data_IF_640722840497
#
_entry.id   IF_640722840497
#
_cell.length_a   1.000
_cell.length_b   1.000
_cell.length_c   1.000
_cell.angle_alpha   90.00
_cell.angle_beta   90.00
_cell.angle_gamma   90.00
#
_symmetry.space_group_name_H-M   'P 1'
#
loop_
_entity.id
_entity.type
_entity.pdbx_description
1 polymer ?
#
# COMPACT_ATOMS: atom_id res chain seq x y z
N UNK A 1 39.63 33.35 16.63
CA UNK A 1 38.72 32.90 15.45
C UNK A 1 37.80 32.47 16.14
N UNK A 2 36.60 32.83 16.25
CA UNK A 2 35.29 32.55 16.54
C UNK A 2 34.57 31.30 15.72
N UNK A 3 34.74 30.44 16.14
CA UNK A 3 33.96 29.22 15.44
C UNK A 3 32.21 29.54 15.50
N UNK A 4 32.15 30.43 15.02
CA UNK A 4 30.11 30.68 15.13
C UNK A 4 29.75 29.37 14.39
N UNK A 5 29.45 28.49 15.30
CA UNK A 5 29.20 27.07 14.94
C UNK A 5 27.55 26.68 13.99
N UNK A 6 26.96 27.95 14.09
CA UNK A 6 25.88 27.95 12.76
C UNK A 6 25.50 29.38 12.39
N UNK A 7 25.66 29.55 10.82
CA UNK A 7 25.41 30.64 10.33
C UNK A 7 23.59 30.79 9.60
N UNK A 8 23.39 31.97 9.35
CA UNK A 8 21.76 32.39 9.05
C UNK A 8 21.88 30.97 8.15
N UNK A 9 22.47 30.93 6.99
CA UNK A 9 22.17 29.83 6.06
C UNK A 9 22.35 28.57 6.76
N UNK A 10 22.45 28.18 7.77
CA UNK A 10 22.34 27.09 8.00
C UNK A 10 20.99 26.79 8.80
N UNK A 11 20.65 27.95 9.34
CA UNK A 11 19.08 28.20 9.97
C UNK A 11 18.53 27.84 8.82
N UNK A 12 18.64 28.36 8.04
CA UNK A 12 17.14 28.23 6.69
C UNK A 12 17.59 27.13 6.01
N UNK A 13 18.66 25.91 6.33
CA UNK A 13 19.00 24.56 6.03
C UNK A 13 18.47 23.58 6.66
N UNK A 14 18.65 24.03 8.25
CA UNK A 14 17.50 23.27 9.35
C UNK A 14 16.27 23.05 9.49
N UNK A 15 15.55 24.86 9.04
CA UNK A 15 14.43 24.73 8.98
C UNK A 15 13.93 24.29 7.66
N UNK A 16 14.52 23.74 6.45
CA UNK A 16 13.92 23.00 5.56
C UNK A 16 14.44 21.30 5.38
N UNK A 17 14.39 20.94 6.61
CA UNK A 17 14.57 19.58 7.33
C UNK A 17 13.69 19.25 8.19
N UNK A 18 13.52 20.52 9.10
CA UNK A 18 12.04 20.22 9.91
C UNK A 18 10.81 20.17 8.94
N UNK A 19 11.37 20.86 7.95
CA UNK A 19 9.66 21.11 6.96
C UNK A 19 9.33 20.22 6.63
N UNK A 20 10.18 19.03 6.26
CA UNK A 20 10.27 18.04 5.00
C UNK A 20 9.55 17.08 6.35
N UNK A 21 10.28 16.91 7.22
CA UNK A 21 10.01 15.92 8.14
C UNK A 21 8.39 16.32 8.52
N UNK A 22 7.79 16.94 9.06
CA UNK A 22 6.51 17.65 9.01
C UNK A 22 5.51 17.27 8.00
N UNK A 23 6.53 17.75 6.92
CA UNK A 23 5.04 17.39 5.75
C UNK A 23 5.10 15.67 5.71
N UNK A 24 6.49 15.02 5.33
CA UNK A 24 6.72 13.56 5.03
C UNK A 24 5.80 13.34 6.56
N UNK A 25 5.74 13.67 7.59
CA UNK A 25 4.69 12.88 8.65
C UNK A 25 3.57 13.44 8.92
N UNK A 26 2.91 14.21 8.33
CA UNK A 26 1.61 14.25 7.51
C UNK A 26 0.65 13.69 7.19
N UNK A 27 1.49 13.23 5.63
CA UNK A 27 1.41 12.07 5.08
C UNK A 27 1.13 10.92 5.57
N UNK A 28 2.31 10.56 5.88
CA UNK A 28 2.68 8.63 6.70
C UNK A 28 1.95 8.63 7.84
N UNK A 29 1.38 10.10 8.40
CA UNK A 29 0.14 9.84 9.74
C UNK A 29 -1.03 9.16 9.37
N UNK A 30 -1.46 9.47 8.05
CA UNK A 30 -2.78 9.12 7.15
C UNK A 30 -2.31 7.94 6.96
N UNK A 31 -1.38 7.50 6.04
CA UNK A 31 -1.04 6.01 5.68
C UNK A 31 -1.16 5.17 6.86
N UNK A 32 -0.38 5.74 8.24
CA UNK A 32 -0.53 4.50 9.02
C UNK A 32 -2.00 4.10 10.33
N UNK A 33 -2.70 5.28 10.32
CA UNK A 33 -3.59 4.99 10.76
C UNK A 33 -4.17 4.50 9.62
N UNK A 34 -4.70 3.85 8.49
CA UNK A 34 -5.03 3.21 7.85
C UNK A 34 -4.35 1.40 7.56
N UNK A 35 -3.43 1.78 8.44
CA UNK A 35 -2.77 0.21 8.79
C UNK A 35 -2.15 -0.06 7.20
N UNK A 36 -1.51 0.98 6.28
CA UNK A 36 -0.51 0.59 5.24
C UNK A 36 0.42 0.60 5.60
N UNK A 37 1.72 -0.29 4.29
CA UNK A 37 2.78 -0.33 4.42
C UNK A 37 3.78 0.15 4.99
N UNK A 38 3.64 1.48 4.40
CA UNK A 38 4.46 2.68 4.64
C UNK A 38 3.84 3.94 5.06
N UNK A 39 4.04 3.72 6.80
CA UNK A 39 3.41 4.36 7.72
C UNK A 39 4.09 5.94 7.72
N UNK A 40 3.82 6.61 9.35
CA UNK A 40 4.75 8.14 9.68
C UNK A 40 6.28 7.85 9.60
N UNK A 41 6.64 6.95 9.91
CA UNK A 41 8.45 7.06 10.01
C UNK A 41 8.95 6.75 8.58
N UNK A 42 8.52 5.69 7.74
CA UNK A 42 9.04 5.34 6.37
C UNK A 42 9.02 7.25 5.37
N UNK A 43 7.52 7.50 5.48
CA UNK A 43 7.58 8.93 4.63
C UNK A 43 8.47 9.89 5.46
N UNK A 44 8.73 9.80 6.46
CA UNK A 44 9.48 11.05 7.43
C UNK A 44 10.51 11.07 6.67
N UNK A 45 11.20 9.80 6.88
CA UNK A 45 12.56 9.60 6.25
C UNK A 45 12.92 9.54 4.97
N UNK A 46 11.86 9.23 3.95
CA UNK A 46 11.95 9.56 2.53
C UNK A 46 12.06 11.30 2.13
N UNK A 47 11.01 11.76 3.10
CA UNK A 47 10.48 13.09 2.82
C UNK A 47 12.35 13.57 2.75
N UNK A 48 12.79 13.52 3.84
CA UNK A 48 13.58 14.23 4.80
C UNK A 48 15.08 13.74 4.22
N UNK A 49 15.30 12.51 3.67
CA UNK A 49 16.55 12.23 2.47
C UNK A 49 16.77 12.92 1.30
N UNK A 50 14.89 12.96 0.99
CA UNK A 50 14.98 13.43 -0.28
C UNK A 50 15.83 15.44 -0.18
N UNK A 51 15.03 15.74 1.23
CA UNK A 51 15.09 17.03 1.14
C UNK A 51 16.82 17.42 1.30
N UNK A 52 17.57 16.56 2.53
CA UNK A 52 18.98 16.67 2.66
C UNK A 52 19.56 16.75 1.16
N UNK A 53 19.21 15.63 0.24
CA UNK A 53 20.21 15.26 -1.11
C UNK A 53 19.74 16.71 -2.14
N UNK A 54 18.49 17.35 -1.90
CA UNK A 54 18.69 18.48 -3.07
C UNK A 54 19.48 19.17 -2.47
N UNK A 55 19.27 19.92 -1.01
CA UNK A 55 20.27 20.73 -0.52
C UNK A 55 22.03 20.66 -0.68
N UNK A 56 21.92 19.28 -0.63
CA UNK A 56 23.23 19.18 -0.72
C UNK A 56 23.83 19.44 -2.43
N UNK A 57 23.25 18.76 -3.15
CA UNK A 57 23.01 19.02 -5.01
C UNK A 57 23.31 20.62 -5.20
N UNK A 58 22.53 21.41 -4.01
CA UNK A 58 22.65 22.88 -4.59
C UNK A 58 23.88 23.66 -3.74
N UNK A 59 23.95 22.64 -2.81
CA UNK A 59 25.52 23.80 -2.02
C UNK A 59 26.72 23.16 -2.87
N UNK A 60 26.88 21.46 -3.05
CA UNK A 60 27.70 21.44 -4.30
C UNK A 60 28.21 22.06 -5.41
N UNK A 61 26.69 22.22 -6.34
CA UNK A 61 26.56 23.21 -7.24
C UNK A 61 26.96 24.45 -7.17
N UNK A 62 26.76 25.24 -6.40
CA UNK A 62 27.07 26.77 -5.90
C UNK A 62 28.94 26.66 -5.62
N UNK A 63 29.46 25.50 -5.28
CA UNK A 63 31.36 25.83 -5.50
C UNK A 63 31.61 25.64 -6.36
N UNK A 64 30.77 25.44 -7.72
CA UNK A 64 31.80 24.86 -8.65
C UNK A 64 31.05 25.78 -9.80
N UNK A 65 29.73 26.88 -9.55
CA UNK A 65 29.37 27.78 -10.40
C UNK A 65 29.81 28.57 -11.58
N UNK A 66 29.92 28.46 -12.65
CA UNK A 66 30.67 29.32 -13.67
C UNK A 66 31.97 28.62 -13.77
N UNK A 67 32.43 27.59 -13.48
CA UNK A 67 33.59 26.95 -13.28
C UNK A 67 33.66 25.75 -13.94
N UNK A 68 32.72 25.15 -14.20
CA UNK A 68 32.20 24.11 -14.97
C UNK A 68 31.02 23.56 -15.33
N UNK A 69 30.18 23.09 -16.38
CA UNK A 69 29.13 22.24 -16.86
C UNK A 69 28.71 21.62 -15.89
N UNK A 70 28.61 21.98 -14.46
CA UNK A 70 27.61 20.99 -13.43
C UNK A 70 26.71 21.08 -13.58
N UNK A 71 25.74 19.68 -13.56
CA UNK A 71 24.11 19.79 -13.83
C UNK A 71 23.84 19.96 -11.61
N UNK A 72 23.05 21.34 -11.29
CA UNK A 72 22.28 21.32 -9.60
C UNK A 72 21.26 20.30 -9.73
N UNK A 73 20.96 19.97 -10.85
CA UNK A 73 19.47 18.54 -10.31
C UNK A 73 20.12 17.48 -10.72
N UNK A 74 21.14 16.94 -10.59
CA UNK A 74 21.91 15.81 -10.72
C UNK A 74 22.00 14.66 -9.74
N UNK A 75 22.19 14.76 -8.61
CA UNK A 75 22.10 14.37 -7.14
C UNK A 75 19.79 13.79 -7.16
N UNK A 76 19.72 15.05 -7.25
CA UNK A 76 18.04 15.25 -7.33
C UNK A 76 17.49 14.13 -8.52
N UNK A 77 18.09 13.89 -9.58
CA UNK A 77 17.55 12.85 -10.69
C UNK A 77 17.60 11.76 -9.89
N UNK A 78 18.66 11.31 -9.25
CA UNK A 78 19.07 10.11 -8.60
C UNK A 78 18.36 9.64 -7.73
N UNK A 79 17.55 10.39 -6.60
CA UNK A 79 16.52 10.31 -5.55
C UNK A 79 15.34 9.68 -6.49
N UNK A 80 14.66 10.85 -7.73
CA UNK A 80 13.99 10.04 -8.71
C UNK A 80 13.90 9.09 -9.31
N UNK A 81 14.91 8.39 -9.81
CA UNK A 81 15.32 6.61 -10.21
C UNK A 81 15.15 5.69 -8.63
N UNK A 82 15.94 6.27 -7.58
CA UNK A 82 16.43 5.62 -6.43
C UNK A 82 15.17 5.35 -5.31
N UNK A 83 14.49 6.00 -5.38
CA UNK A 83 13.10 5.70 -5.04
C UNK A 83 12.03 4.71 -5.36
N UNK A 84 12.32 4.63 -6.65
CA UNK A 84 11.42 3.49 -7.65
C UNK A 84 11.77 1.89 -6.95
N UNK A 85 13.10 1.73 -6.04
CA UNK A 85 13.55 0.16 -5.86
C UNK A 85 12.90 0.61 -4.40
N UNK A 86 12.22 1.35 -3.53
CA UNK A 86 11.52 1.69 -2.24
C UNK A 86 10.32 1.79 -2.93
N UNK A 87 9.68 1.76 -3.51
CA UNK A 87 7.99 1.53 -4.52
C UNK A 87 8.04 0.32 -5.04
N UNK A 88 8.99 -0.47 -5.36
CA UNK A 88 8.85 -1.73 -5.69
C UNK A 88 8.68 -2.74 -4.59
N UNK A 89 9.77 -2.53 -3.25
CA UNK A 89 9.70 -2.96 -1.83
C UNK A 89 8.30 -3.03 -1.60
N UNK A 90 7.97 -2.24 -1.70
CA UNK A 90 6.62 -1.28 -0.83
C UNK A 90 4.88 -2.51 -1.94
N UNK A 91 5.27 -2.94 -3.03
CA UNK A 91 4.34 -3.95 -4.15
C UNK A 91 4.59 -5.23 -3.85
N UNK A 92 3.65 -5.71 -3.09
CA UNK A 92 3.46 -6.93 -2.95
C UNK A 92 2.49 -8.11 -3.93
N UNK A 93 2.70 -9.38 -4.49
CA UNK A 93 1.91 -9.83 -5.57
C UNK A 93 1.59 -11.43 -4.83
N UNK A 94 0.25 -11.72 -5.13
CA UNK A 94 -0.16 -12.98 -4.36
C UNK A 94 -1.38 -13.36 -5.01
N UNK A 95 -0.46 -14.55 -5.59
CA UNK A 95 -1.46 -15.00 -6.72
C UNK A 95 -1.76 -14.02 -7.80
N UNK A 96 -2.83 -13.75 -8.63
CA UNK A 96 -3.54 -12.72 -9.01
C UNK A 96 -4.03 -11.09 -8.60
N UNK A 97 -3.66 -11.10 -7.08
CA UNK A 97 -3.63 -9.74 -6.29
C UNK A 97 -2.58 -9.18 -6.29
N UNK A 98 -2.87 -7.47 -6.65
CA UNK A 98 -1.32 -7.04 -6.41
C UNK A 98 -2.09 -6.08 -5.51
N UNK A 99 -1.11 -5.80 -4.38
CA UNK A 99 -1.50 -4.76 -3.25
C UNK A 99 -0.11 -4.13 -3.32
N UNK A 100 -0.17 -2.96 -2.51
CA UNK A 100 0.73 -1.69 -2.22
C UNK A 100 1.41 -0.90 -3.78
N UNK A 101 0.43 -0.63 -5.00
CA UNK A 101 0.39 0.28 -6.09
C UNK A 101 0.24 1.44 -5.78
N UNK A 102 -0.76 1.80 -4.76
CA UNK A 102 -0.79 3.30 -3.96
C UNK A 102 0.17 3.76 -3.02
N UNK A 103 0.69 2.78 -1.93
CA UNK A 103 1.32 3.31 -1.36
C UNK A 103 3.18 3.53 -1.98
N UNK A 104 3.65 2.52 -3.04
CA UNK A 104 4.37 3.10 -4.14
C UNK A 104 4.53 4.32 -4.48
N UNK A 105 3.08 4.70 -5.16
CA UNK A 105 3.24 6.12 -5.57
C UNK A 105 3.12 7.15 -4.74
N UNK A 106 2.41 6.84 -3.43
CA UNK A 106 3.16 8.19 -2.28
C UNK A 106 4.32 8.18 -2.12
N UNK A 107 5.22 7.07 -1.96
CA UNK A 107 6.76 7.41 -1.55
C UNK A 107 7.34 7.84 -2.70
N UNK A 108 7.07 7.57 -3.84
CA UNK A 108 7.31 8.89 -5.24
C UNK A 108 6.93 10.01 -4.57
N UNK A 109 5.93 10.65 -5.43
CA UNK A 109 5.74 11.95 -4.66
C UNK A 109 6.09 12.34 -3.18
N UNK A 110 6.09 12.03 -2.06
CA UNK A 110 6.41 12.42 -0.72
C UNK A 110 8.24 12.37 -0.97
N UNK A 111 8.87 11.67 -1.74
CA UNK A 111 10.28 12.35 -2.45
C UNK A 111 10.38 13.40 -3.07
N UNK A 112 9.50 13.64 -3.69
CA UNK A 112 9.15 14.56 -4.88
C UNK A 112 8.97 16.08 -3.55
N UNK A 113 8.12 15.72 -2.82
CA UNK A 113 7.96 16.70 -1.50
C UNK A 113 9.29 17.32 -1.01
N UNK A 114 10.06 16.44 -0.84
CA UNK A 114 11.47 16.37 -0.12
C UNK A 114 12.21 17.61 -0.83
N UNK A 115 12.26 16.95 -2.36
CA UNK A 115 12.80 17.52 -2.97
C UNK A 115 12.96 19.18 -3.22
N UNK A 116 11.62 18.89 -3.28
CA UNK A 116 10.76 20.64 -3.38
C UNK A 116 11.23 22.00 -2.11
N UNK A 117 11.12 20.91 -1.02
CA UNK A 117 11.54 21.74 0.21
C UNK A 117 13.11 22.24 0.13
N UNK A 118 13.80 20.65 -0.16
CA UNK A 118 15.06 20.93 -0.09
C UNK A 118 15.52 22.26 -0.91
N UNK A 119 14.92 22.36 -2.26
CA UNK A 119 14.77 23.56 -3.69
C UNK A 119 14.73 24.96 -3.10
N UNK A 120 13.68 24.86 -2.17
CA UNK A 120 13.12 26.17 -1.19
C UNK A 120 11.83 26.35 -2.35
N UNK A 121 11.23 25.87 -2.85
CA UNK A 121 9.83 25.48 -3.43
C UNK A 121 8.82 25.20 -2.44
N UNK A 122 8.70 25.65 -1.39
CA UNK A 122 8.18 25.51 0.19
C UNK A 122 6.09 25.65 -0.53
N UNK A 123 6.04 26.15 -1.53
CA UNK A 123 4.42 26.60 -1.93
C UNK A 123 4.04 25.30 -2.47
N UNK A 124 4.59 24.88 -3.66
CA UNK A 124 5.06 23.67 -4.20
C UNK A 124 4.57 22.15 -3.43
N UNK A 125 5.41 22.72 -2.79
CA UNK A 125 5.63 21.51 -1.50
C UNK A 125 4.66 21.10 -0.88
N UNK A 126 3.72 22.44 0.06
CA UNK A 126 2.93 22.18 0.74
C UNK A 126 1.86 21.70 -0.05
N UNK A 127 1.47 22.68 -1.14
CA UNK A 127 0.30 22.24 -2.10
C UNK A 127 0.35 21.05 -2.48
N UNK A 128 1.28 19.92 -2.90
CA UNK A 128 1.37 18.84 -3.21
C UNK A 128 1.18 17.98 -2.18
N UNK A 129 1.44 18.09 -1.04
CA UNK A 129 1.21 17.61 0.51
C UNK A 129 -0.28 17.33 0.87
N UNK A 130 -0.97 18.76 0.43
CA UNK A 130 -2.58 19.04 0.89
C UNK A 130 -2.90 17.92 -0.12
N UNK A 131 -2.80 18.13 -1.89
CA UNK A 131 -3.52 17.43 -2.46
C UNK A 131 -3.25 16.03 -2.53
N UNK A 132 -2.17 14.95 -1.98
CA UNK A 132 -1.55 14.45 -1.71
C UNK A 132 -2.66 13.59 -0.45
N UNK A 133 -2.46 14.38 0.27
CA UNK A 133 -3.80 13.96 1.47
C UNK A 133 -5.35 13.93 1.18
N UNK A 134 -5.78 14.94 0.32
CA UNK A 134 -7.14 14.88 -0.24
C UNK A 134 -7.25 13.62 -0.99
N UNK A 135 -5.96 12.82 -1.62
CA UNK A 135 -6.63 11.91 -2.94
C UNK A 135 -6.68 10.75 -1.89
N UNK A 136 -5.35 10.76 -1.10
CA UNK A 136 -5.69 9.71 -0.25
C UNK A 136 -6.83 9.74 0.88
N UNK A 137 -7.28 10.46 1.38
CA UNK A 137 -8.87 10.65 2.12
C UNK A 137 -9.86 10.01 1.01
N UNK A 138 -10.25 11.14 -0.14
CA UNK A 138 -11.33 11.19 -1.09
C UNK A 138 -11.70 9.67 -1.72
N UNK A 139 -10.77 9.22 -2.19
CA UNK A 139 -10.49 8.04 -2.95
C UNK A 139 -10.95 7.05 -2.13
N UNK A 140 -10.51 6.98 -0.89
CA UNK A 140 -10.79 6.03 -0.11
C UNK A 140 -11.88 5.69 0.58
N UNK A 141 -12.60 6.89 0.46
CA UNK A 141 -13.95 6.86 1.01
C UNK A 141 -14.84 6.71 -0.17
N UNK A 142 -14.48 7.01 -1.28
CA UNK A 142 -14.96 6.38 -2.66
C UNK A 142 -15.07 4.85 -2.96
N UNK A 143 -14.08 4.43 -2.49
CA UNK A 143 -13.85 3.14 -2.40
C UNK A 143 -14.51 2.06 -1.76
N UNK A 144 -14.52 2.85 -0.39
CA UNK A 144 -15.66 1.92 0.60
C UNK A 144 -16.75 2.36 0.21
N UNK A 145 -17.58 3.17 -0.77
CA UNK A 145 -18.94 3.09 -1.73
C UNK A 145 -18.91 2.23 -2.22
N UNK A 146 -18.23 1.64 -3.18
CA UNK A 146 -17.89 0.62 -3.85
C UNK A 146 -17.53 -0.67 -3.74
N UNK A 147 -17.15 -0.89 -2.10
CA UNK A 147 -16.71 -2.11 -2.05
C UNK A 147 -18.27 -3.09 -1.27
N UNK A 148 -19.00 -2.31 -2.76
CA UNK A 148 -20.51 -3.46 -2.00
C UNK A 148 -20.07 -5.25 -2.59
N UNK A 149 -18.94 -5.66 -3.49
CA UNK A 149 -18.25 -6.39 -3.27
C UNK A 149 -17.20 -6.93 -2.52
N UNK A 150 -17.63 -7.89 -1.04
CA UNK A 150 -16.41 -8.15 -0.49
C UNK A 150 -15.93 -9.43 -1.20
N UNK A 151 -14.38 -9.40 -1.88
CA UNK A 151 -14.17 -10.48 -2.05
C UNK A 151 -13.82 -11.52 -0.92
N UNK A 152 -14.31 -12.73 -0.95
CA UNK A 152 -13.88 -13.45 0.19
C UNK A 152 -13.09 -14.72 -0.45
N UNK A 153 -12.16 -15.32 0.74
CA UNK A 153 -11.64 -16.33 -0.41
C UNK A 153 -12.09 -17.75 0.42
N UNK A 154 -12.60 -18.88 0.17
CA UNK A 154 -13.33 -20.04 1.01
C UNK A 154 -12.25 -21.08 0.73
N UNK A 155 -12.24 -21.53 1.47
CA UNK A 155 -11.29 -23.25 1.52
C UNK A 155 -12.11 -24.11 2.45
N UNK A 156 -12.53 -24.87 1.91
CA UNK A 156 -13.92 -25.94 1.97
C UNK A 156 -13.30 -27.17 1.70
N UNK A 157 -13.30 -28.29 2.69
CA UNK A 157 -12.50 -29.63 2.80
C UNK A 157 -14.29 -30.26 2.75
N UNK A 158 -14.33 -31.25 1.62
CA UNK A 158 -15.44 -31.87 1.22
C UNK A 158 -15.16 -33.61 1.33
N UNK A 159 -16.20 -34.43 1.62
CA UNK A 159 -15.97 -35.73 1.26
C UNK A 159 -16.23 -35.73 -0.27
N UNK A 160 -15.30 -36.81 -1.13
CA UNK A 160 -15.56 -36.69 -2.41
C UNK A 160 -16.62 -37.47 -3.00
N UNK A 161 -17.68 -36.98 -2.70
CA UNK A 161 -19.01 -36.77 -3.31
C UNK A 161 -19.35 -35.76 -4.19
N UNK A 162 -20.31 -35.93 -5.60
CA UNK A 162 -20.42 -34.91 -6.46
C UNK A 162 -21.80 -34.34 -6.13
N UNK A 163 -22.61 -34.70 -5.18
CA UNK A 163 -23.99 -34.16 -4.69
C UNK A 163 -23.33 -32.95 -3.17
N UNK A 164 -22.39 -33.17 -2.42
CA UNK A 164 -21.60 -32.38 -1.55
C UNK A 164 -21.44 -30.75 -2.34
N UNK A 165 -21.21 -30.84 -3.62
CA UNK A 165 -20.10 -29.51 -3.90
C UNK A 165 -21.26 -28.69 -4.77
N UNK A 166 -22.17 -29.86 -5.24
CA UNK A 166 -23.73 -29.18 -5.51
C UNK A 166 -24.41 -28.42 -4.97
N UNK A 167 -24.33 -29.04 -3.37
CA UNK A 167 -25.43 -28.48 -2.40
C UNK A 167 -24.20 -26.89 -1.82
N UNK A 168 -23.08 -27.47 -1.49
CA UNK A 168 -22.33 -26.00 -1.16
C UNK A 168 -22.70 -24.84 -2.15
N UNK A 169 -22.73 -25.53 -3.96
CA UNK A 169 -23.11 -24.22 -5.23
C UNK A 169 -24.60 -23.66 -4.60
N UNK A 170 -25.43 -24.57 -4.42
CA UNK A 170 -26.79 -23.80 -4.41
C UNK A 170 -27.12 -23.05 -2.64
N UNK A 171 -25.92 -23.28 -1.88
CA UNK A 171 -26.00 -22.66 -0.15
C UNK A 171 -25.83 -21.11 -0.97
N UNK A 172 -24.49 -21.57 -1.53
CA UNK A 172 -24.01 -19.99 -1.58
C UNK A 172 -24.90 -19.18 -2.63
N UNK A 173 -25.39 -19.56 -3.24
CA UNK A 173 -26.49 -19.27 -4.59
C UNK A 173 -27.42 -18.43 -3.90
N UNK A 174 -28.20 -19.02 -2.92
CA UNK A 174 -28.96 -18.66 -1.74
C UNK A 174 -28.96 -17.73 -1.16
N UNK A 175 -27.86 -17.54 -0.41
CA UNK A 175 -27.26 -16.24 0.06
C UNK A 175 -26.43 -15.25 -1.07
N UNK A 176 -26.84 -15.36 -2.46
CA UNK A 176 -26.54 -14.46 -3.20
C UNK A 176 -24.73 -14.24 -3.22
N UNK A 177 -24.52 -15.37 -2.94
CA UNK A 177 -22.73 -14.93 -3.16
C UNK A 177 -22.56 -15.82 -4.39
N UNK A 178 -22.31 -14.76 -5.39
CA UNK A 178 -20.98 -15.21 -6.58
C UNK A 178 -19.89 -15.72 -6.43
N UNK A 179 -19.50 -17.40 -6.84
CA UNK A 179 -18.76 -18.03 -7.48
C UNK A 179 -18.14 -17.11 -8.05
N UNK A 180 -16.62 -16.77 -8.49
CA UNK A 180 -15.63 -15.90 -9.69
C UNK A 180 -15.14 -17.17 -9.97
N UNK A 181 -14.74 -18.36 -8.80
CA UNK A 181 -12.99 -19.47 -9.31
C UNK A 181 -13.63 -19.85 -8.44
N UNK A 182 -13.15 -21.26 -8.90
CA UNK A 182 -12.96 -22.91 -8.10
C UNK A 182 -12.12 -23.53 -8.48
N UNK A 183 -11.36 -23.82 -7.48
CA UNK A 183 -10.12 -24.54 -7.65
C UNK A 183 -10.39 -26.31 -6.83
N UNK A 184 -10.51 -27.11 -7.16
CA UNK A 184 -10.13 -28.13 -6.67
C UNK A 184 -9.14 -29.37 -6.68
N UNK A 185 -8.61 -29.10 -5.43
CA UNK A 185 -7.32 -30.42 -5.14
C UNK A 185 -7.56 -31.36 -4.46
N UNK A 186 -6.89 -32.33 -4.51
CA UNK A 186 -7.00 -33.58 -3.61
C UNK A 186 -6.59 -33.04 -2.31
N UNK A 187 -7.11 -33.28 -0.95
CA UNK A 187 -6.74 -32.79 -0.07
C UNK A 187 -5.14 -33.16 0.91
N UNK A 188 -4.14 -32.82 0.25
CA UNK A 188 -3.03 -33.09 1.08
C UNK A 188 -2.66 -34.05 2.17
N UNK A 189 -3.48 -33.92 3.16
CA UNK A 189 -3.58 -34.63 4.50
C UNK A 189 -4.94 -35.53 4.87
N UNK A 190 -5.42 -35.98 3.61
CA UNK A 190 -6.54 -36.76 3.62
C UNK A 190 -6.01 -38.00 4.73
N UNK A 191 -6.18 -38.51 5.41
CA UNK A 191 -6.03 -39.99 5.52
C UNK A 191 -6.76 -41.34 4.92
N UNK A 192 -7.70 -40.49 3.91
CA UNK A 192 -8.40 -41.25 3.27
C UNK A 192 -8.23 -40.55 1.70
N UNK A 193 -8.65 -41.37 0.45
CA UNK A 193 -8.76 -40.78 -0.95
C UNK A 193 -10.39 -40.24 -1.15
N UNK A 194 -10.98 -40.13 -0.25
CA UNK A 194 -12.21 -39.77 0.15
C UNK A 194 -12.62 -38.39 0.29
N UNK A 195 -11.47 -37.62 0.38
CA UNK A 195 -11.47 -35.80 0.28
C UNK A 195 -10.89 -35.03 -0.47
N UNK A 196 -11.63 -34.27 -0.77
CA UNK A 196 -11.61 -32.41 -1.92
C UNK A 196 -11.20 -31.71 -1.14
N UNK A 197 -10.58 -31.34 -1.46
CA UNK A 197 -10.94 -29.50 -0.87
C UNK A 197 -10.72 -28.58 -2.05
N UNK A 198 -11.72 -27.82 -1.67
CA UNK A 198 -12.94 -26.82 -2.67
C UNK A 198 -12.02 -25.52 -2.16
N UNK A 199 -11.22 -24.77 -2.98
CA UNK A 199 -10.90 -23.58 -2.80
C UNK A 199 -11.65 -22.25 -3.78
N UNK A 200 -12.86 -21.89 -3.39
CA UNK A 200 -13.96 -20.98 -4.00
C UNK A 200 -12.86 -19.62 -3.93
N UNK A 201 -13.21 -18.44 -4.86
CA UNK A 201 -13.14 -16.68 -4.60
C UNK A 201 -14.54 -16.83 -4.99
N UNK A 202 -14.70 -16.14 -3.83
CA UNK A 202 -16.24 -15.62 -3.79
C UNK A 202 -16.68 -14.04 -3.38
N UNK A 203 -17.73 -14.02 -4.07
CA UNK A 203 -17.94 -11.85 -4.22
C UNK A 203 -19.31 -12.35 -3.43
N UNK A 204 -19.12 -11.25 -2.26
CA UNK A 204 -20.11 -11.16 -1.01
C UNK A 204 -20.85 -9.97 -1.58
N UNK A 205 -22.13 -9.85 -2.08
CA UNK A 205 -22.74 -9.18 -2.98
C UNK A 205 -23.71 -8.10 -1.91
N UNK A 206 -24.17 -8.57 -0.93
CA UNK A 206 -24.89 -8.13 0.27
C UNK A 206 -24.86 -8.19 1.13
N UNK A 207 -23.47 -8.00 1.74
CA UNK A 207 -22.52 -8.09 2.72
C UNK A 207 -23.15 -8.92 3.69
N UNK A 208 -23.40 -10.10 3.69
CA UNK A 208 -24.19 -11.14 4.21
C UNK A 208 -23.06 -11.58 5.68
N UNK A 209 -23.42 -11.76 6.54
CA UNK A 209 -22.47 -12.18 7.64
C UNK A 209 -21.57 -13.15 7.63
N UNK A 210 -20.46 -13.41 7.33
CA UNK A 210 -19.39 -14.48 7.22
C UNK A 210 -19.86 -15.82 7.88
N UNK A 211 -19.97 -14.99 9.04
CA UNK A 211 -20.49 -16.23 10.07
C UNK A 211 -22.01 -17.06 9.34
N UNK A 212 -22.66 -16.30 8.93
CA UNK A 212 -24.23 -17.02 8.22
C UNK A 212 -23.70 -17.72 7.61
N UNK A 213 -22.57 -17.54 6.38
CA UNK A 213 -22.67 -18.27 5.54
C UNK A 213 -21.52 -19.45 5.75
N UNK A 214 -20.82 -19.47 6.90
CA UNK A 214 -19.98 -20.37 7.50
C UNK A 214 -20.81 -20.92 8.20
N UNK A 215 -21.53 -21.08 8.97
CA UNK A 215 -22.85 -21.88 9.83
C UNK A 215 -23.73 -22.36 8.70
N UNK A 216 -23.97 -21.69 7.77
CA UNK A 216 -24.99 -22.69 6.63
C UNK A 216 -24.16 -23.75 5.30
N UNK A 217 -22.97 -23.26 5.21
CA UNK A 217 -22.07 -24.32 4.66
C UNK A 217 -21.82 -25.55 5.54
N UNK A 218 -21.50 -24.93 7.40
CA UNK A 218 -21.27 -26.10 7.71
C UNK A 218 -22.12 -27.39 8.30
N UNK A 219 -23.92 -26.72 7.78
CA UNK A 219 -25.09 -27.57 8.18
C UNK A 219 -25.31 -28.38 6.92
N UNK A 220 -24.34 -28.74 6.23
CA UNK A 220 -24.30 -29.05 4.59
C UNK A 220 -23.85 -30.67 5.15
N UNK A 221 -24.49 -31.75 4.17
CA UNK A 221 -24.25 -33.34 4.62
C UNK A 221 -22.16 -33.30 3.81
N UNK A 222 -21.72 -33.97 4.24
CA UNK A 222 -20.36 -34.23 3.84
C UNK A 222 -19.36 -33.08 3.86
N UNK A 223 -19.56 -32.04 4.58
CA UNK A 223 -18.76 -30.67 4.35
C UNK A 223 -17.96 -30.73 5.96
N UNK A 224 -16.73 -31.04 5.91
CA UNK A 224 -15.81 -31.54 7.53
C UNK A 224 -14.57 -29.77 7.58
N UNK A 225 -14.71 -28.98 6.80
CA UNK A 225 -14.09 -27.84 7.37
C UNK A 225 -14.59 -26.73 6.10
N UNK A 226 -13.91 -25.31 6.52
CA UNK A 226 -14.88 -24.33 6.04
C UNK A 226 -14.06 -23.29 6.65
N UNK A 227 -13.08 -22.83 6.07
CA UNK A 227 -12.09 -21.31 6.53
C UNK A 227 -13.03 -20.31 5.44
N UNK A 228 -13.12 -19.31 6.07
CA UNK A 228 -13.54 -17.99 5.03
C UNK A 228 -12.18 -16.96 5.44
N UNK A 229 -11.56 -16.74 4.60
CA UNK A 229 -10.83 -15.26 4.35
C UNK A 229 -10.82 -13.80 3.97
#
# INVERSE_FOLDING_TARGET
MEMSFVTPNDMVLLGRLALSCILGGLIGYERESKSKSAGLRTNMLVCLGSCLIMILSTEIYSTVEGKTNADPARLAAQVVSGIGFLGAGAIMKEGLNVTGLTTAACLWVVAGVGLSVGAGYYISAFFTAVLVFLVLEVFAKLDSFHKIDKKLSAKIIIKNNSTAVQEVYDTLKLHNIKICQIKMKNAEHAKDDSQIMVEMELINTKNIREVEVTHALYALDGVETVELT
#
